data_IF_865782867972
#
_entry.id   IF_865782867972
#
_cell.length_a   1.000
_cell.length_b   1.000
_cell.length_c   1.000
_cell.angle_alpha   90.00
_cell.angle_beta   90.00
_cell.angle_gamma   90.00
#
_symmetry.space_group_name_H-M   'P 1'
#
loop_
_entity.id
_entity.type
_entity.pdbx_description
1 polymer ?
#
# COMPACT_ATOMS: atom_id res chain seq x y z
N UNK A 1 -32.32 11.06 -18.40
CA UNK A 1 -31.39 9.74 -18.37
C UNK A 1 -29.52 10.27 -17.97
N UNK A 2 -29.55 11.40 -17.17
CA UNK A 2 -28.08 12.04 -17.76
C UNK A 2 -27.97 11.44 -15.77
N UNK A 3 -28.14 11.05 -14.55
CA UNK A 3 -27.90 11.34 -13.45
C UNK A 3 -26.95 10.45 -13.30
N UNK A 4 -26.07 9.47 -13.77
CA UNK A 4 -24.71 8.55 -12.76
C UNK A 4 -23.67 9.36 -13.52
N UNK A 5 -23.75 10.10 -14.58
CA UNK A 5 -22.41 10.71 -15.26
C UNK A 5 -21.07 11.09 -13.77
N UNK A 6 -21.46 11.41 -12.91
CA UNK A 6 -20.31 11.93 -11.73
C UNK A 6 -19.92 10.69 -10.78
N UNK A 7 -20.93 9.56 -11.05
CA UNK A 7 -19.85 8.39 -10.64
C UNK A 7 -18.68 7.86 -11.32
N UNK A 8 -18.91 8.31 -12.65
CA UNK A 8 -17.79 8.40 -13.22
C UNK A 8 -16.37 9.12 -13.21
N UNK A 9 -16.89 10.34 -12.79
CA UNK A 9 -15.72 11.30 -12.66
C UNK A 9 -14.47 10.94 -11.77
N UNK A 10 -15.14 10.02 -10.50
CA UNK A 10 -13.82 10.09 -9.71
C UNK A 10 -12.69 8.52 -10.01
N UNK A 11 -13.96 7.94 -11.20
CA UNK A 11 -13.11 6.49 -11.28
C UNK A 11 -11.89 7.28 -12.30
N UNK A 12 -11.26 8.00 -12.71
CA UNK A 12 -10.06 8.42 -13.12
C UNK A 12 -9.30 9.20 -12.53
N UNK A 13 -9.65 9.66 -11.25
CA UNK A 13 -8.81 10.52 -10.25
C UNK A 13 -8.07 9.35 -9.75
N UNK A 14 -6.26 9.13 -10.31
CA UNK A 14 -5.36 8.56 -9.25
C UNK A 14 -4.83 9.56 -7.88
N UNK A 15 -5.01 8.40 -7.03
CA UNK A 15 -4.56 8.48 -5.57
C UNK A 15 -2.91 7.66 -5.55
N UNK A 16 -1.68 8.30 -4.96
CA UNK A 16 -1.12 7.77 -4.11
C UNK A 16 -1.03 7.60 -2.59
N UNK A 17 -0.47 6.37 -2.23
CA UNK A 17 -1.06 6.42 -0.43
C UNK A 17 0.01 5.28 0.02
N UNK A 18 1.31 5.90 0.62
CA UNK A 18 2.31 5.02 1.56
C UNK A 18 1.13 4.51 2.94
N UNK A 19 2.18 2.72 2.83
CA UNK A 19 1.24 2.32 4.22
C UNK A 19 2.82 1.76 4.49
N UNK A 20 2.37 0.91 5.78
CA UNK A 20 3.06 -0.04 6.88
C UNK A 20 2.16 -0.81 7.54
N UNK A 21 2.44 -2.36 7.60
CA UNK A 21 1.88 -3.01 8.43
C UNK A 21 3.12 -3.53 9.31
N UNK A 22 2.06 -3.57 10.48
CA UNK A 22 3.00 -4.53 11.71
C UNK A 22 2.58 -5.46 11.89
N UNK A 23 3.16 -6.39 12.38
CA UNK A 23 2.42 -7.81 13.12
C UNK A 23 3.24 -8.94 13.03
N UNK A 24 2.77 -10.21 12.92
CA UNK A 24 3.61 -10.89 12.85
C UNK A 24 3.41 -11.63 11.14
N UNK A 25 4.33 -11.07 10.31
CA UNK A 25 4.30 -10.75 9.32
C UNK A 25 5.57 -11.81 8.34
N UNK A 26 6.68 -12.05 9.09
CA UNK A 26 8.19 -12.78 8.97
C UNK A 26 7.43 -14.46 8.37
N UNK A 27 7.66 -14.83 7.19
CA UNK A 27 7.87 -15.97 6.28
C UNK A 27 6.40 -16.34 5.84
N UNK A 28 5.92 -15.18 5.95
CA UNK A 28 3.83 -15.02 5.44
C UNK A 28 3.89 -15.06 4.00
N UNK A 29 5.10 -14.50 3.18
CA UNK A 29 4.67 -14.40 2.10
C UNK A 29 3.98 -12.77 1.77
N UNK A 30 4.08 -12.13 2.40
CA UNK A 30 2.99 -11.18 2.44
C UNK A 30 2.92 -10.34 1.67
N UNK A 31 3.85 -9.79 0.87
CA UNK A 31 4.31 -9.14 -0.28
C UNK A 31 3.88 -9.65 -1.72
N UNK A 32 4.05 -11.39 -1.36
CA UNK A 32 3.57 -12.02 -2.84
C UNK A 32 2.29 -12.13 -2.83
N UNK A 33 1.39 -12.22 -1.75
CA UNK A 33 -0.24 -11.94 -1.57
C UNK A 33 -0.55 -10.78 -2.18
N UNK A 34 0.07 -9.74 -1.65
CA UNK A 34 -0.26 -8.35 -1.54
C UNK A 34 0.23 -7.84 -3.10
N UNK A 35 0.45 -8.64 -3.65
CA UNK A 35 1.21 -8.10 -5.29
C UNK A 35 -0.13 -9.21 -6.32
N UNK A 36 -0.34 -10.43 -5.73
CA UNK A 36 -1.60 -10.96 -6.46
C UNK A 36 -2.97 -10.64 -6.05
N UNK A 37 -3.54 -9.72 -5.17
CA UNK A 37 -4.10 -8.58 -4.69
C UNK A 37 -4.38 -7.60 -5.50
N UNK A 38 -3.08 -6.84 -5.35
CA UNK A 38 -2.98 -5.57 -6.16
C UNK A 38 -3.18 -5.41 -7.56
N UNK A 39 -2.69 -7.01 -8.69
CA UNK A 39 -2.76 -7.32 -9.46
C UNK A 39 -4.02 -7.78 -10.16
N UNK A 40 -4.72 -8.37 -9.24
CA UNK A 40 -6.72 -8.52 -9.79
C UNK A 40 -6.95 -7.42 -9.24
N UNK A 41 -6.56 -6.05 -8.79
CA UNK A 41 -7.37 -5.13 -8.67
C UNK A 41 -7.05 -3.64 -9.21
N UNK A 42 -5.94 -3.95 -10.29
CA UNK A 42 -5.43 -3.27 -10.78
C UNK A 42 -4.80 -1.70 -10.12
N UNK A 43 -4.10 -1.94 -9.06
CA UNK A 43 -3.02 -1.72 -7.73
C UNK A 43 -1.72 -1.76 -8.74
N UNK A 44 -1.27 -0.48 -8.58
CA UNK A 44 0.12 -0.36 -9.16
C UNK A 44 0.97 0.09 -8.01
N UNK A 45 1.88 0.14 -7.78
CA UNK A 45 2.64 0.32 -6.71
C UNK A 45 4.12 -0.53 -6.21
N UNK A 46 4.13 -0.51 -4.86
CA UNK A 46 4.99 -1.60 -4.08
C UNK A 46 4.96 -1.98 -2.82
N UNK A 47 5.68 -3.15 -2.33
CA UNK A 47 5.33 -3.91 -1.04
C UNK A 47 6.71 -4.37 -0.77
N UNK A 48 7.25 -4.19 0.24
CA UNK A 48 8.59 -4.69 0.53
C UNK A 48 8.36 -4.78 2.32
N UNK A 49 9.30 -5.99 2.76
CA UNK A 49 9.54 -6.49 3.24
C UNK A 49 11.03 -5.82 4.53
N UNK A 50 10.87 -5.44 5.61
CA UNK A 50 11.72 -4.45 6.45
C UNK A 50 12.79 -5.26 7.56
N UNK A 51 13.66 -4.95 7.59
CA UNK A 51 14.86 -5.76 9.19
C UNK A 51 14.29 -5.66 10.17
N UNK A 52 13.17 -4.30 10.28
CA UNK A 52 12.63 -4.30 11.38
C UNK A 52 11.12 -5.87 11.79
N UNK A 53 10.81 -6.82 10.44
CA UNK A 53 9.81 -7.54 10.79
C UNK A 53 8.43 -7.03 10.57
N UNK A 54 8.34 -5.69 9.89
CA UNK A 54 7.15 -4.90 8.82
C UNK A 54 7.10 -5.34 7.58
N UNK A 55 5.97 -4.66 7.71
CA UNK A 55 5.65 -4.48 5.58
C UNK A 55 5.70 -3.23 5.11
N UNK A 56 6.27 -2.81 4.34
CA UNK A 56 6.10 -1.05 3.96
C UNK A 56 5.88 -1.52 2.80
N UNK A 57 4.75 -0.23 2.43
CA UNK A 57 4.84 0.15 0.54
C UNK A 57 4.22 1.12 0.39
N UNK A 58 3.99 1.44 -0.97
CA UNK A 58 2.73 2.22 -1.65
C UNK A 58 1.61 2.08 -2.45
N UNK A 59 0.46 2.06 -2.29
CA UNK A 59 -0.29 2.17 -3.41
C UNK A 59 -0.49 2.88 -3.82
N UNK A 60 -1.48 2.68 -5.03
CA UNK A 60 -1.87 3.89 -6.40
C UNK A 60 -2.95 3.38 -7.28
N UNK A 61 -3.85 4.11 -7.15
CA UNK A 61 -4.89 3.69 -8.16
C UNK A 61 -5.69 4.92 -7.90
N UNK A 62 -7.57 4.24 -8.58
CA UNK A 62 -8.76 5.72 -8.06
C UNK A 62 -8.75 5.09 -7.03
N UNK A 63 -9.75 5.69 -5.82
CA UNK A 63 -9.82 5.95 -4.92
C UNK A 63 -10.95 4.28 -4.06
N UNK A 64 -11.82 4.31 -4.53
CA UNK A 64 -12.57 2.72 -4.81
C UNK A 64 -11.65 1.88 -4.65
N UNK A 65 -10.82 1.35 -5.63
CA UNK A 65 -9.88 0.60 -5.56
C UNK A 65 -9.08 0.38 -4.37
N UNK A 66 -8.60 1.81 -4.62
CA UNK A 66 -7.14 1.91 -3.06
C UNK A 66 -7.99 1.27 -1.79
N UNK A 67 -9.47 1.84 -1.78
CA UNK A 67 -10.06 1.17 -0.37
C UNK A 67 -10.15 -0.32 -0.26
N UNK A 68 -10.65 -0.47 -1.68
CA UNK A 68 -10.41 -2.63 -1.84
C UNK A 68 -8.91 -2.87 -1.14
N UNK A 69 -7.62 -2.60 -1.90
CA UNK A 69 -6.75 -2.77 -1.69
C UNK A 69 -6.03 -2.52 0.55
N UNK A 70 -6.41 -1.36 0.68
CA UNK A 70 -6.64 -0.86 1.94
C UNK A 70 -7.52 -2.37 3.36
N UNK A 71 -8.56 -2.82 2.90
CA UNK A 71 -9.27 -3.36 3.50
C UNK A 71 -8.41 -4.74 3.41
N UNK A 72 -7.91 -4.95 2.36
CA UNK A 72 -6.66 -6.33 2.20
C UNK A 72 -6.12 -6.41 2.65
N UNK A 73 -5.47 -5.23 2.95
CA UNK A 73 -3.84 -4.70 3.64
C UNK A 73 -4.04 -5.36 5.04
N UNK A 74 -5.27 -4.75 5.58
CA UNK A 74 -5.30 -4.52 7.03
C UNK A 74 -6.10 -5.69 7.90
N UNK A 75 -7.14 -6.40 6.60
CA UNK A 75 -8.29 -7.24 7.43
C UNK A 75 -8.20 -8.71 6.87
N UNK A 76 -7.53 -8.84 5.96
CA UNK A 76 -7.12 -10.26 5.11
C UNK A 76 -5.51 -10.73 5.31
N UNK A 77 -5.14 -10.03 4.56
CA UNK A 77 -3.32 -10.09 4.61
C UNK A 77 -3.07 -11.75 4.16
N UNK A 78 -1.92 -12.12 4.13
CA UNK A 78 -1.56 -13.73 3.78
C UNK A 78 -2.24 -14.34 4.69
N UNK A 79 -2.09 -15.86 4.41
CA UNK A 79 -2.88 -16.52 4.66
C UNK A 79 -2.87 -17.17 6.55
N UNK A 80 -1.14 -16.89 6.74
CA UNK A 80 -0.44 -17.10 7.78
C UNK A 80 -0.25 -15.19 8.66
N UNK A 81 -0.42 -14.06 8.22
CA UNK A 81 -0.07 -13.01 8.91
C UNK A 81 -0.98 -12.92 9.84
N UNK A 82 -0.59 -12.39 10.59
CA UNK A 82 -1.18 -12.00 11.93
C UNK A 82 -1.42 -10.29 11.82
N UNK A 83 -1.99 -9.27 11.34
CA UNK A 83 -1.97 -8.17 11.77
C UNK A 83 -2.36 -7.67 12.74
N UNK A 84 -1.18 -6.97 13.59
CA UNK A 84 -1.60 -6.18 15.14
C UNK A 84 -2.05 -4.51 14.79
N UNK A 85 -1.17 -3.83 13.97
CA UNK A 85 -1.54 -2.40 13.65
C UNK A 85 -1.15 -2.01 12.64
N UNK A 86 -1.45 -0.88 11.84
CA UNK A 86 -0.92 -0.53 10.40
C UNK A 86 -1.17 1.18 10.24
N UNK A 87 -0.65 1.55 9.25
CA UNK A 87 -0.61 2.93 9.62
C UNK A 87 -0.82 3.14 7.74
N UNK A 88 -1.14 4.05 7.97
CA UNK A 88 -1.46 4.83 5.77
C UNK A 88 -1.17 6.21 6.40
N UNK A 89 0.22 6.44 5.49
CA UNK A 89 0.43 8.14 5.12
C UNK A 89 -0.68 9.08 4.54
N UNK A 90 -0.46 10.22 4.28
CA UNK A 90 -1.12 11.27 3.57
C UNK A 90 -1.66 10.19 2.13
N UNK A 91 -3.09 10.69 1.81
CA UNK A 91 -3.49 10.17 0.80
C UNK A 91 -3.18 11.42 -0.52
N UNK A 92 -2.42 11.47 -1.62
CA UNK A 92 -2.08 12.55 -2.09
C UNK A 92 -2.33 12.07 -4.24
N UNK A 93 -3.06 13.11 -4.43
CA UNK A 93 -3.72 12.93 -5.86
C UNK A 93 -1.88 12.94 -7.01
N UNK A 94 -2.48 11.64 -7.62
CA UNK A 94 -1.45 12.09 -8.63
C UNK A 94 -2.25 11.80 -10.36
N UNK A 95 -1.11 12.67 -11.05
CA UNK A 95 -1.71 12.86 -12.74
C UNK A 95 -1.42 11.65 -13.47
N UNK A 96 -0.73 10.96 -13.07
CA UNK A 96 -0.12 9.05 -13.58
C UNK A 96 0.28 8.66 -12.75
N UNK A 97 0.51 7.32 -12.86
CA UNK A 97 1.25 6.30 -11.78
C UNK A 97 2.73 6.27 -11.95
N UNK A 98 3.25 6.73 -10.98
CA UNK A 98 4.63 6.63 -10.89
C UNK A 98 5.38 5.14 -11.21
N UNK A 99 4.53 3.65 -11.19
CA UNK A 99 4.93 2.44 -11.03
C UNK A 99 4.29 2.21 -12.58
N UNK A 100 4.72 1.35 -13.36
CA UNK A 100 4.12 0.51 -14.23
C UNK A 100 3.10 -0.69 -13.68
N UNK A 101 3.76 -1.59 -12.80
CA UNK A 101 3.05 -2.48 -12.12
C UNK A 101 3.23 -2.22 -10.38
N UNK A 102 2.44 -3.45 -9.94
CA UNK A 102 2.74 -3.36 -8.38
C UNK A 102 3.98 -4.40 -8.14
N UNK A 103 5.12 -3.88 -7.33
CA UNK A 103 6.42 -4.74 -7.42
C UNK A 103 6.49 -4.86 -6.15
N UNK A 104 7.56 -6.11 -6.13
CA UNK A 104 8.10 -6.12 -4.80
C UNK A 104 9.51 -5.65 -4.92
N UNK A 105 9.75 -4.90 -3.87
CA UNK A 105 10.77 -4.81 -3.41
C UNK A 105 11.83 -5.55 -2.67
N UNK A 106 12.90 -6.08 -3.00
CA UNK A 106 14.20 -6.77 -1.93
C UNK A 106 14.77 -5.75 -0.67
N UNK A 107 13.91 -5.64 0.33
CA UNK A 107 14.04 -4.86 1.31
C UNK A 107 14.83 -3.24 0.70
N UNK A 108 15.29 -2.50 1.32
CA UNK A 108 15.48 -0.89 1.11
C UNK A 108 14.54 -0.17 -0.15
N UNK A 109 13.93 0.74 0.03
CA UNK A 109 13.10 0.93 -0.69
C UNK A 109 13.71 1.84 -1.84
N UNK A 110 13.30 2.12 -3.13
CA UNK A 110 13.50 2.94 -4.46
C UNK A 110 14.25 4.39 -3.62
N UNK A 111 15.43 5.02 -4.01
CA UNK A 111 16.23 6.05 -3.58
C UNK A 111 15.08 7.29 -4.10
N UNK A 112 13.53 7.90 -3.57
CA UNK A 112 12.93 8.77 -3.68
C UNK A 112 13.95 10.22 -3.81
N UNK A 113 13.89 11.06 -4.12
CA UNK A 113 14.21 12.21 -3.92
C UNK A 113 13.95 13.07 -2.59
N UNK A 114 14.53 12.96 -1.76
CA UNK A 114 13.58 13.72 -0.34
C UNK A 114 11.83 12.63 0.49
N UNK A 115 12.34 11.65 0.45
CA UNK A 115 11.24 11.59 1.62
C UNK A 115 11.76 11.69 2.99
N UNK A 116 11.36 12.64 3.68
CA UNK A 116 11.66 12.99 4.83
C UNK A 116 11.08 11.51 6.22
N UNK A 117 11.05 10.35 6.22
CA UNK A 117 10.83 9.54 6.88
C UNK A 117 12.04 9.84 7.89
N UNK A 118 12.06 10.64 8.70
CA UNK A 118 12.77 10.72 9.92
C UNK A 118 12.54 9.95 11.00
N UNK A 119 12.62 9.10 11.27
CA UNK A 119 13.07 8.51 13.14
C UNK A 119 12.43 8.58 14.22
N UNK A 120 11.50 8.79 13.71
CA UNK A 120 10.32 9.44 14.77
C UNK A 120 9.43 7.54 15.39
N UNK A 121 9.49 7.25 14.90
CA UNK A 121 8.92 5.13 15.52
C UNK A 121 10.35 4.65 15.88
N UNK A 122 11.40 4.89 16.38
CA UNK A 122 12.42 4.70 18.13
C UNK A 122 11.35 4.44 19.12
N UNK A 123 10.87 3.19 19.00
CA UNK A 123 10.55 2.14 20.16
C UNK A 123 9.71 3.74 21.41
N UNK A 124 8.31 3.60 21.39
CA UNK A 124 8.11 4.01 22.75
C UNK A 124 6.58 2.98 22.79
N UNK A 125 7.49 1.90 23.74
CA UNK A 125 6.98 0.76 24.86
C UNK A 125 6.67 1.96 25.76
N UNK A 126 5.24 2.30 25.84
CA UNK A 126 4.71 1.88 26.88
C UNK A 126 3.35 1.16 27.21
#
# INVERSE_FOLDING_TARGET
>A
MEDDKWKYKDSYVLFRQPFEIVGYLEETLFCEHAKGKADSLGIRGYCMDTEEGTVNGEIQGPTHLLSNMKIWLTRVGSPKAIIQYYYFAHKERINQFDFEDFVIFPGTPPKRKKWRWTKDFTHLHQ
#
